data_IF_526252721375
#
_entry.id   IF_526252721375
#
_cell.length_a   1.000
_cell.length_b   1.000
_cell.length_c   1.000
_cell.angle_alpha   90.00
_cell.angle_beta   90.00
_cell.angle_gamma   90.00
#
_symmetry.space_group_name_H-M   'P 1'
#
loop_
_entity.id
_entity.type
_entity.pdbx_description
1 polymer ?
#
# COMPACT_ATOMS: atom_id res chain seq x y z
N UNK A 1 15.45 19.66 -7.99
CA UNK A 1 13.75 18.83 -7.63
C UNK A 1 12.70 19.77 -7.65
N UNK A 2 11.82 19.55 -7.43
CA UNK A 2 10.73 20.62 -7.57
C UNK A 2 10.66 21.46 -6.62
N UNK A 3 10.42 22.81 -6.75
CA UNK A 3 10.28 24.13 -5.51
C UNK A 3 8.94 24.51 -5.30
N UNK A 4 9.15 24.75 -3.86
CA UNK A 4 7.30 25.40 -3.93
C UNK A 4 6.95 27.21 -4.27
N UNK A 5 8.28 27.60 -5.12
CA UNK A 5 8.21 28.70 -5.76
C UNK A 5 6.63 29.10 -6.74
N UNK A 6 6.07 29.71 -6.79
CA UNK A 6 4.85 30.47 -7.34
C UNK A 6 5.06 29.82 -9.09
N UNK A 7 5.88 30.36 -9.52
CA UNK A 7 6.45 30.06 -10.82
C UNK A 7 7.13 28.72 -11.63
N UNK A 8 7.16 27.65 -10.24
CA UNK A 8 7.94 26.65 -10.82
C UNK A 8 7.02 25.63 -11.26
N UNK A 9 7.33 24.86 -12.21
CA UNK A 9 6.06 23.83 -12.73
C UNK A 9 5.35 22.98 -11.91
N UNK A 10 3.84 23.74 -13.08
CA UNK A 10 2.82 23.27 -12.16
C UNK A 10 2.74 21.67 -11.17
N UNK A 11 3.91 20.78 -11.67
CA UNK A 11 3.53 18.86 -10.99
C UNK A 11 5.16 19.24 -10.20
N UNK A 12 5.51 20.15 -10.39
CA UNK A 12 6.79 20.26 -9.49
C UNK A 12 6.68 19.53 -8.17
N UNK A 13 5.75 20.04 -7.29
CA UNK A 13 5.23 19.48 -5.69
C UNK A 13 4.69 17.95 -5.81
N UNK A 14 4.65 17.87 -7.08
CA UNK A 14 3.39 16.03 -6.87
C UNK A 14 4.63 15.26 -7.14
N UNK A 15 6.10 15.81 -8.24
CA UNK A 15 7.48 15.29 -8.24
C UNK A 15 8.53 15.08 -6.95
N UNK A 16 8.00 15.70 -6.17
CA UNK A 16 8.87 15.93 -4.78
C UNK A 16 8.10 14.60 -3.87
N UNK A 17 7.35 14.41 -3.78
CA UNK A 17 6.88 12.34 -3.51
C UNK A 17 7.49 11.56 -3.81
N UNK A 18 7.70 11.68 -4.78
CA UNK A 18 7.94 10.26 -6.08
C UNK A 18 9.95 10.82 -5.99
N UNK A 19 10.25 11.73 -5.91
CA UNK A 19 11.39 12.27 -5.33
C UNK A 19 11.99 11.15 -4.23
N UNK A 20 11.03 11.37 -3.15
CA UNK A 20 11.13 11.23 -1.86
C UNK A 20 11.41 10.01 -1.65
N UNK A 21 10.49 8.82 -2.68
CA UNK A 21 10.41 7.45 -2.44
C UNK A 21 11.82 6.91 -3.50
N UNK A 22 11.92 7.38 -3.97
CA UNK A 22 13.22 6.86 -5.06
C UNK A 22 14.51 7.18 -4.19
N UNK A 23 14.77 8.33 -3.27
CA UNK A 23 15.64 8.31 -2.22
C UNK A 23 15.92 7.69 -1.27
N UNK A 24 14.45 7.56 -0.51
CA UNK A 24 14.20 6.42 0.86
C UNK A 24 14.60 7.93 1.04
N UNK A 25 13.84 9.30 1.39
CA UNK A 25 13.80 10.17 2.60
C UNK A 25 12.60 9.93 3.35
N UNK A 26 12.44 10.07 4.44
CA UNK A 26 11.25 9.20 5.07
C UNK A 26 10.80 10.64 5.40
N UNK A 27 11.09 11.68 5.45
CA UNK A 27 10.67 12.95 5.94
C UNK A 27 11.02 14.24 5.55
N UNK A 28 9.63 14.87 5.09
CA UNK A 28 10.09 16.12 4.54
C UNK A 28 9.41 17.49 5.30
N UNK A 29 9.80 18.62 5.29
CA UNK A 29 9.51 19.87 6.02
C UNK A 29 9.31 21.05 4.95
N UNK A 30 8.46 21.60 5.00
CA UNK A 30 8.00 22.86 4.40
C UNK A 30 7.82 23.95 6.13
N UNK A 31 8.16 25.14 5.57
CA UNK A 31 8.62 25.96 7.06
C UNK A 31 7.55 26.37 7.38
N UNK A 32 6.26 26.90 6.27
CA UNK A 32 5.05 28.28 6.69
C UNK A 32 3.98 27.81 5.55
N UNK A 33 3.15 27.72 5.92
CA UNK A 33 2.02 27.93 4.65
C UNK A 33 0.85 28.78 4.90
N UNK A 34 0.83 30.36 5.54
CA UNK A 34 0.62 31.04 5.76
C UNK A 34 1.65 32.43 5.97
N UNK A 35 2.63 32.58 5.32
CA UNK A 35 3.83 33.60 5.50
C UNK A 35 3.34 35.15 4.94
N UNK A 36 2.04 35.42 5.23
CA UNK A 36 1.02 36.30 5.05
C UNK A 36 1.80 37.78 5.18
N UNK A 37 3.01 37.94 6.29
CA UNK A 37 3.41 39.15 6.79
C UNK A 37 4.73 38.86 7.25
N UNK A 38 5.70 39.66 5.78
CA UNK A 38 7.06 39.06 6.05
C UNK A 38 7.89 40.43 7.05
N UNK A 39 7.79 39.03 8.31
CA UNK A 39 8.58 39.91 9.63
C UNK A 39 10.21 39.63 9.39
N UNK A 40 10.48 38.76 8.50
CA UNK A 40 12.21 38.21 8.10
C UNK A 40 12.93 39.52 7.55
N UNK A 41 12.24 39.87 6.67
CA UNK A 41 13.23 40.78 5.87
C UNK A 41 12.55 42.13 5.76
N UNK A 42 11.56 42.58 7.00
CA UNK A 42 10.78 43.34 6.73
C UNK A 42 9.79 43.80 6.06
N UNK A 43 9.60 43.31 5.15
CA UNK A 43 8.87 43.67 3.96
C UNK A 43 6.95 43.90 4.54
N UNK A 44 6.35 43.52 5.47
CA UNK A 44 5.52 43.66 6.56
C UNK A 44 4.43 42.94 6.19
N UNK A 45 3.25 43.64 5.95
CA UNK A 45 1.63 42.96 5.47
C UNK A 45 2.26 43.08 3.94
N UNK A 46 1.54 41.51 3.49
CA UNK A 46 1.50 41.34 1.55
C UNK A 46 -0.06 41.02 1.63
N UNK A 47 -0.55 41.68 0.45
CA UNK A 47 -1.64 41.54 -0.47
C UNK A 47 -1.37 39.94 -1.11
N UNK A 48 -1.98 39.27 -1.02
CA UNK A 48 -1.50 38.04 -0.80
C UNK A 48 -2.11 37.52 -2.73
N UNK A 49 -3.05 38.04 -2.68
CA UNK A 49 -3.93 37.70 -3.86
C UNK A 49 -3.09 39.00 -5.13
N UNK A 50 -2.46 39.73 -4.94
CA UNK A 50 -1.99 40.96 -6.15
C UNK A 50 -0.44 41.21 -5.73
N UNK A 51 0.43 40.32 -4.82
CA UNK A 51 1.63 40.11 -4.87
C UNK A 51 2.12 38.96 -4.75
N UNK A 52 3.01 38.39 -5.51
CA UNK A 52 3.32 36.67 -5.43
C UNK A 52 4.56 36.85 -4.50
N UNK A 53 5.12 37.93 -4.06
CA UNK A 53 6.82 38.02 -3.36
C UNK A 53 6.22 38.01 -2.18
N UNK A 54 6.51 37.08 -1.40
CA UNK A 54 5.70 37.25 0.36
C UNK A 54 7.05 36.82 1.11
N UNK A 55 8.43 36.90 0.67
CA UNK A 55 9.68 36.83 1.38
C UNK A 55 10.62 37.76 0.66
N UNK A 56 11.94 38.89 1.45
CA UNK A 56 12.58 39.07 0.85
C UNK A 56 12.24 40.67 0.26
N UNK A 57 13.21 41.40 -0.64
CA UNK A 57 13.07 42.79 -0.95
C UNK A 57 14.41 43.10 -1.89
N UNK A 58 14.06 44.01 -3.12
CA UNK A 58 14.55 44.54 -4.01
C UNK A 58 14.14 43.81 -5.36
N UNK A 59 14.76 43.92 -6.67
CA UNK A 59 15.18 42.52 -7.68
C UNK A 59 13.95 43.69 -8.49
N UNK A 60 14.21 43.04 -9.77
CA UNK A 60 13.37 43.66 -11.32
C UNK A 60 12.05 42.70 -11.76
N UNK A 61 10.72 43.46 -11.62
CA UNK A 61 9.91 43.44 -12.27
C UNK A 61 9.40 42.48 -13.55
N UNK A 62 9.98 40.41 -13.46
CA UNK A 62 9.15 40.15 -14.74
C UNK A 62 8.01 40.23 -15.01
N UNK A 63 7.54 39.96 -16.21
CA UNK A 63 6.19 39.81 -16.38
C UNK A 63 5.53 38.45 -16.20
N UNK A 64 6.99 37.59 -16.91
CA UNK A 64 6.04 36.21 -16.64
C UNK A 64 6.62 35.60 -15.10
N UNK A 65 7.87 35.89 -14.40
CA UNK A 65 8.41 35.09 -13.69
C UNK A 65 8.02 36.45 -11.80
N UNK A 66 7.15 37.35 -11.73
CA UNK A 66 7.06 38.21 -11.10
C UNK A 66 8.91 38.96 -10.32
N UNK A 67 8.90 38.86 -9.34
CA UNK A 67 10.31 39.90 -8.92
C UNK A 67 10.85 38.47 -9.18
N UNK A 68 12.38 38.92 -10.01
CA UNK A 68 13.14 37.95 -9.93
C UNK A 68 15.22 38.63 -9.62
N UNK A 69 15.98 38.28 -8.93
CA UNK A 69 17.05 38.83 -8.50
C UNK A 69 17.34 39.49 -7.52
N UNK A 70 16.00 39.52 -6.67
CA UNK A 70 16.47 40.24 -5.53
C UNK A 70 16.89 39.67 -3.94
N UNK A 71 16.82 40.33 -3.41
CA UNK A 71 17.75 39.91 -2.08
C UNK A 71 16.40 38.88 -1.24
N UNK A 72 16.96 37.24 -1.49
CA UNK A 72 15.59 36.33 -0.90
C UNK A 72 14.17 36.84 -1.86
N UNK A 73 14.64 37.32 -2.58
CA UNK A 73 13.05 37.50 -3.26
C UNK A 73 12.88 36.50 -3.98
N UNK A 74 11.90 35.32 -3.15
CA UNK A 74 10.54 34.46 -3.28
C UNK A 74 9.68 34.53 -3.36
N UNK A 75 8.90 34.26 -4.95
CA UNK A 75 7.81 34.19 -5.31
C UNK A 75 6.80 33.20 -4.22
N UNK A 76 5.68 33.32 -3.37
CA UNK A 76 5.18 32.49 -2.71
C UNK A 76 5.41 31.40 -2.01
N UNK A 77 6.68 31.81 -1.42
CA UNK A 77 7.92 31.11 -0.29
C UNK A 77 6.89 30.90 1.07
N UNK A 78 6.69 30.21 1.96
CA UNK A 78 5.71 29.96 3.29
C UNK A 78 4.36 30.62 2.92
N UNK A 79 4.26 30.33 1.70
CA UNK A 79 2.41 30.59 0.96
C UNK A 79 2.09 28.79 0.65
N UNK A 80 0.98 28.52 1.06
CA UNK A 80 0.33 27.38 0.27
C UNK A 80 -1.50 27.95 0.47
N UNK A 81 -1.36 28.36 1.49
CA UNK A 81 -2.80 28.82 1.90
C UNK A 81 -3.12 30.46 1.82
N UNK A 82 -4.35 30.71 1.72
CA UNK A 82 -4.30 32.19 1.38
C UNK A 82 -5.86 32.49 2.39
N UNK A 83 -6.08 34.00 2.69
CA UNK A 83 -6.74 34.14 3.28
C UNK A 83 -8.70 34.08 3.32
N UNK A 84 -9.33 33.71 3.55
CA UNK A 84 -10.69 33.54 3.23
C UNK A 84 -11.15 34.82 3.51
N UNK A 85 -10.96 34.92 4.59
CA UNK A 85 -11.60 36.77 5.13
C UNK A 85 -10.48 37.46 5.33
N UNK A 86 -9.88 38.51 4.33
CA UNK A 86 -9.00 39.53 4.64
C UNK A 86 -8.78 40.53 5.58
N UNK A 87 -8.52 40.79 6.70
CA UNK A 87 -8.93 42.14 7.51
C UNK A 87 -8.07 43.50 7.34
N UNK A 88 -6.79 42.89 6.75
CA UNK A 88 -5.80 44.09 6.11
C UNK A 88 -6.37 44.58 4.49
N UNK A 89 -6.29 43.54 3.97
CA UNK A 89 -6.58 43.88 2.92
C UNK A 89 -8.42 44.07 2.18
N UNK A 90 -8.93 44.59 2.69
CA UNK A 90 -10.24 43.81 2.51
C UNK A 90 -10.76 44.08 1.31
N UNK A 91 -10.24 44.68 -0.01
CA UNK A 91 -10.83 45.03 -1.15
C UNK A 91 -10.83 43.94 -2.07
N UNK A 92 -9.66 43.20 -1.70
CA UNK A 92 -9.15 41.60 -2.15
C UNK A 92 -9.96 40.31 -1.26
N UNK A 93 -10.78 40.64 0.04
CA UNK A 93 -11.19 39.79 0.42
C UNK A 93 -12.33 39.03 -0.42
N UNK A 94 -12.12 37.95 -0.22
CA UNK A 94 -13.28 36.78 -0.44
C UNK A 94 -14.72 36.79 0.20
N UNK A 95 -14.34 37.12 1.96
CA UNK A 95 -15.52 36.68 2.69
C UNK A 95 -15.73 35.45 2.79
N UNK A 96 -14.85 33.97 2.72
CA UNK A 96 -14.82 32.85 3.08
C UNK A 96 -14.29 32.98 4.55
N UNK A 97 -15.18 32.05 5.33
CA UNK A 97 -14.82 31.21 6.97
C UNK A 97 -13.58 30.59 6.20
N UNK A 98 -12.13 31.04 7.35
CA UNK A 98 -11.04 29.97 6.75
C UNK A 98 -10.33 30.04 5.81
N UNK A 99 -9.20 29.33 5.94
CA UNK A 99 -8.29 29.72 5.02
C UNK A 99 -8.63 29.48 3.06
N UNK A 100 -8.21 29.52 2.28
CA UNK A 100 -8.35 28.96 0.98
C UNK A 100 -6.93 28.08 0.70
N UNK A 101 -7.20 27.01 -0.07
CA UNK A 101 -6.21 26.21 -0.53
C UNK A 101 -5.75 26.61 -1.78
N UNK A 102 -4.13 26.94 -1.60
CA UNK A 102 -3.41 26.85 -3.21
C UNK A 102 -3.65 25.55 -3.96
N UNK A 103 -3.28 25.87 -5.44
CA UNK A 103 -2.93 25.01 -6.23
C UNK A 103 -1.63 24.44 -5.94
N UNK A 104 -1.48 24.75 -4.96
CA UNK A 104 0.47 24.37 -4.89
C UNK A 104 0.15 23.02 -3.82
N UNK A 105 -0.90 23.62 -2.99
CA UNK A 105 -1.26 23.02 -1.53
C UNK A 105 -1.37 21.41 -2.37
N UNK A 106 -2.46 21.48 -2.98
CA UNK A 106 -3.54 20.28 -3.94
C UNK A 106 -2.32 19.63 -4.55
N UNK A 107 -1.37 20.36 -5.60
CA UNK A 107 -0.68 19.69 -5.92
C UNK A 107 0.70 18.85 -5.26
N UNK A 108 0.65 19.32 -4.37
CA UNK A 108 1.43 18.54 -3.28
C UNK A 108 0.74 17.37 -2.54
N UNK A 109 -1.00 17.57 -2.01
CA UNK A 109 -1.38 16.83 -1.34
C UNK A 109 -1.45 15.61 -2.53
N UNK A 110 -1.49 15.55 -3.83
CA UNK A 110 -1.58 14.30 -4.69
C UNK A 110 -0.53 13.78 -4.76
N UNK A 111 1.23 14.39 -4.37
CA UNK A 111 2.53 13.65 -4.71
C UNK A 111 2.17 13.10 -3.31
N UNK A 112 1.98 13.17 -1.91
CA UNK A 112 1.45 12.08 -0.64
C UNK A 112 0.92 11.49 -0.91
N UNK A 113 -0.34 11.37 -1.48
CA UNK A 113 -1.22 10.30 -1.77
C UNK A 113 -0.50 9.20 -2.77
N UNK A 114 0.29 9.59 -3.68
CA UNK A 114 1.31 8.63 -4.80
C UNK A 114 1.98 8.19 -3.94
N UNK A 115 3.15 8.41 -2.92
CA UNK A 115 3.77 7.86 -2.01
C UNK A 115 3.14 6.61 -1.59
N UNK A 116 1.17 6.47 -1.02
CA UNK A 116 1.09 5.99 -0.56
C UNK A 116 0.57 4.29 -1.42
N UNK A 117 0.14 5.09 -3.01
CA UNK A 117 0.03 3.98 -4.34
C UNK A 117 1.17 3.73 -4.20
N UNK A 118 2.59 4.24 -4.23
CA UNK A 118 4.27 3.24 -4.48
C UNK A 118 4.10 2.55 -3.78
N UNK A 119 4.17 2.64 -1.98
CA UNK A 119 4.46 1.65 -1.34
C UNK A 119 3.10 0.41 -1.19
N UNK A 120 1.96 0.49 -1.47
CA UNK A 120 0.92 -0.36 -1.68
C UNK A 120 1.51 -1.53 -2.60
N UNK A 121 1.87 -0.66 -4.11
CA UNK A 121 2.20 -1.03 -5.48
C UNK A 121 3.87 -2.07 -4.65
N UNK A 122 4.66 -1.07 -4.18
CA UNK A 122 5.62 -2.20 -4.24
C UNK A 122 5.79 -3.31 -3.40
N UNK A 123 4.87 -3.54 -2.31
CA UNK A 123 4.56 -4.71 -1.23
C UNK A 123 4.11 -5.48 -2.39
N UNK A 124 3.11 -5.77 -3.53
CA UNK A 124 3.35 -6.07 -4.50
C UNK A 124 4.16 -6.53 -5.52
N UNK A 125 4.33 -5.51 -6.15
CA UNK A 125 5.52 -6.06 -7.47
C UNK A 125 6.86 -4.99 -6.96
N UNK A 126 7.22 -4.87 -6.22
CA UNK A 126 8.72 -4.29 -5.88
C UNK A 126 9.17 -3.70 -7.42
N UNK A 127 9.84 -4.85 -8.23
CA UNK A 127 10.41 -4.67 -9.93
C UNK A 127 9.59 -3.85 -10.73
N UNK A 128 8.35 -4.01 -10.71
CA UNK A 128 7.53 -2.88 -11.22
C UNK A 128 7.76 -1.89 -11.23
N UNK A 129 7.50 -1.11 -9.87
CA UNK A 129 7.38 0.08 -9.32
C UNK A 129 8.51 0.67 -9.28
N UNK A 130 9.73 -0.05 -8.98
CA UNK A 130 11.17 0.65 -9.18
C UNK A 130 11.36 0.78 -10.60
N UNK A 131 10.92 0.09 -11.99
CA UNK A 131 11.33 0.42 -12.91
C UNK A 131 10.20 2.04 -13.16
N UNK A 132 8.78 1.98 -12.90
CA UNK A 132 8.09 2.99 -13.08
C UNK A 132 8.57 3.85 -12.17
N UNK A 133 9.08 4.32 -11.07
CA UNK A 133 9.77 5.10 -10.66
C UNK A 133 10.98 5.59 -11.33
N UNK A 134 12.00 5.09 -11.87
CA UNK A 134 13.02 5.62 -12.78
C UNK A 134 12.40 6.18 -14.02
N UNK A 135 11.49 5.72 -14.38
CA UNK A 135 10.71 5.90 -15.62
C UNK A 135 10.13 7.76 -15.46
N UNK A 136 9.78 7.92 -14.48
CA UNK A 136 8.85 8.71 -14.26
C UNK A 136 9.87 10.03 -13.40
N UNK A 137 11.46 9.44 -12.68
CA UNK A 137 12.25 10.79 -12.08
C UNK A 137 13.80 10.30 -12.81
N UNK A 138 13.75 10.39 -13.68
CA UNK A 138 15.05 10.04 -14.69
C UNK A 138 16.50 10.51 -13.91
N UNK A 139 16.38 11.96 -13.54
CA UNK A 139 17.40 12.55 -12.85
C UNK A 139 16.70 13.57 -11.48
N UNK A 140 17.45 13.37 -10.58
CA UNK A 140 16.62 14.18 -9.07
C UNK A 140 18.03 14.72 -7.94
N UNK A 141 17.66 15.60 -7.12
CA UNK A 141 18.88 15.89 -6.34
C UNK A 141 20.61 15.69 -7.01
N UNK A 142 20.95 14.88 -6.49
CA UNK A 142 22.82 14.53 -6.60
C UNK A 142 22.88 13.71 -8.09
N UNK A 143 21.66 13.17 -8.33
CA UNK A 143 22.10 12.88 -9.72
C UNK A 143 22.18 13.57 -11.05
N UNK A 144 21.19 15.14 -11.28
CA UNK A 144 21.50 16.06 -11.62
C UNK A 144 23.52 16.24 -11.91
N UNK A 145 23.61 15.87 -13.23
CA UNK A 145 25.45 16.69 -13.49
C UNK A 145 25.36 17.63 -13.83
N UNK A 146 26.84 18.68 -13.20
CA UNK A 146 27.48 19.54 -13.23
C UNK A 146 28.45 19.46 -14.18
N UNK A 147 28.26 20.40 -15.21
CA UNK A 147 29.09 20.93 -16.31
C UNK A 147 30.37 21.69 -15.90
N UNK A 148 30.28 22.21 -14.79
CA UNK A 148 31.78 22.71 -13.74
C UNK A 148 31.90 21.93 -12.18
N UNK A 149 32.51 21.48 -12.04
CA UNK A 149 32.93 21.06 -10.34
C UNK A 149 32.86 22.38 -9.43
N UNK A 150 33.23 23.69 -10.08
CA UNK A 150 33.58 25.04 -9.26
C UNK A 150 32.10 25.45 -9.35
N UNK A 151 31.28 25.28 -10.25
CA UNK A 151 29.64 25.86 -10.68
C UNK A 151 28.69 25.19 -8.70
N UNK A 152 28.14 26.03 -8.17
CA UNK A 152 27.05 26.00 -6.88
C UNK A 152 26.47 25.49 -7.63
N UNK A 153 25.96 24.45 -6.48
CA UNK A 153 24.62 23.36 -6.59
C UNK A 153 23.29 24.13 -7.46
N UNK A 154 23.45 25.28 -7.43
CA UNK A 154 22.14 26.09 -7.85
C UNK A 154 22.07 26.53 -9.26
N UNK A 155 23.68 26.71 -9.82
CA UNK A 155 23.63 26.41 -11.40
C UNK A 155 23.58 25.86 -12.04
N UNK A 156 23.19 24.55 -11.57
CA UNK A 156 23.14 23.27 -12.63
C UNK A 156 22.68 23.56 -13.85
N UNK A 157 22.94 23.23 -14.86
CA UNK A 157 21.88 23.78 -16.11
C UNK A 157 21.59 22.05 -16.75
N UNK A 158 20.37 21.78 -17.06
CA UNK A 158 20.04 20.65 -17.78
C UNK A 158 18.16 20.59 -17.75
N UNK A 159 17.64 19.75 -18.61
CA UNK A 159 16.71 19.13 -18.91
C UNK A 159 15.84 18.70 -17.47
N UNK A 160 15.02 18.97 -17.09
CA UNK A 160 13.59 18.73 -15.89
C UNK A 160 14.03 17.34 -15.90
N UNK A 161 14.51 16.35 -14.75
CA UNK A 161 14.63 14.96 -14.44
C UNK A 161 12.96 14.54 -14.26
N UNK A 162 12.16 14.92 -15.03
CA UNK A 162 10.52 14.25 -14.57
C UNK A 162 9.78 15.09 -15.27
N UNK A 163 8.39 15.06 -15.77
CA UNK A 163 7.76 15.24 -16.88
C UNK A 163 7.06 16.57 -16.50
N UNK A 164 6.27 17.65 -17.14
CA UNK A 164 5.82 18.48 -16.65
C UNK A 164 4.31 18.22 -17.25
N UNK A 165 3.93 17.36 -18.00
CA UNK A 165 3.05 16.80 -19.00
C UNK A 165 2.06 15.95 -17.19
N UNK A 166 0.83 16.63 -17.08
CA UNK A 166 0.16 16.01 -16.21
C UNK A 166 -0.57 14.36 -16.19
N UNK A 167 -0.88 14.25 -17.69
CA UNK A 167 -1.24 13.13 -18.00
C UNK A 167 -0.50 11.74 -17.63
N UNK A 168 0.96 12.30 -17.87
CA UNK A 168 2.14 11.34 -17.78
C UNK A 168 1.94 10.89 -16.48
N UNK A 169 1.94 11.62 -15.14
CA UNK A 169 1.72 11.30 -13.57
C UNK A 169 0.46 11.00 -13.15
N UNK A 170 -0.84 11.04 -14.24
CA UNK A 170 -2.07 10.34 -13.66
C UNK A 170 -2.08 8.91 -14.06
N UNK A 171 -1.59 8.65 -15.20
CA UNK A 171 -1.04 6.97 -16.52
C UNK A 171 -0.23 6.53 -15.18
N UNK A 172 0.75 7.21 -14.41
CA UNK A 172 1.76 6.19 -13.49
C UNK A 172 0.37 5.88 -12.44
N UNK A 173 -0.09 6.85 -11.87
CA UNK A 173 -0.83 6.46 -10.52
C UNK A 173 -1.69 5.46 -11.47
N UNK A 174 -2.06 5.36 -12.01
CA UNK A 174 -3.19 4.71 -12.77
C UNK A 174 -2.49 3.09 -12.65
N UNK A 175 -1.25 3.14 -13.60
CA UNK A 175 -0.17 1.71 -13.45
C UNK A 175 0.00 0.87 -11.83
N UNK A 176 -0.26 1.85 -11.21
CA UNK A 176 0.27 1.70 -9.55
C UNK A 176 -1.11 0.79 -8.98
N UNK A 177 -2.20 1.74 -9.20
CA UNK A 177 -3.79 1.04 -9.01
C UNK A 177 -3.61 -0.25 -9.65
N UNK A 178 -3.30 -0.21 -10.67
CA UNK A 178 -3.61 -1.65 -11.23
C UNK A 178 -2.65 -3.12 -10.46
N UNK A 179 -1.53 -2.28 -10.31
CA UNK A 179 -0.75 -3.27 -9.72
C UNK A 179 -1.49 -3.45 -8.31
N UNK A 180 -1.64 -2.81 -7.73
CA UNK A 180 -2.58 -2.82 -6.14
C UNK A 180 -3.75 -3.99 -6.86
N UNK A 181 -4.71 -3.48 -7.29
CA UNK A 181 -5.43 -4.04 -7.98
C UNK A 181 -5.76 -5.55 -8.41
N UNK A 182 -4.49 -5.89 -8.59
CA UNK A 182 -3.79 -7.16 -9.40
C UNK A 182 -3.70 -7.79 -8.33
N UNK A 183 -3.26 -8.26 -7.11
CA UNK A 183 -2.95 -8.30 -5.89
C UNK A 183 -1.79 -9.40 -5.48
N UNK A 184 -1.50 -9.39 -4.49
CA UNK A 184 -0.36 -10.73 -3.89
C UNK A 184 -0.92 -11.96 -4.75
N UNK A 185 0.15 -12.62 -5.80
CA UNK A 185 -0.60 -14.11 -6.19
C UNK A 185 0.07 -14.89 -4.78
N UNK A 186 -1.01 -15.77 -4.99
CA UNK A 186 -1.03 -17.10 -3.95
C UNK A 186 -1.42 -18.52 -5.36
N UNK A 187 -0.06 -19.63 -5.06
CA UNK A 187 -0.15 -20.26 -5.67
C UNK A 187 -0.44 -21.61 -5.28
N UNK A 188 -1.94 -22.61 -5.22
CA UNK A 188 -1.76 -23.63 -4.51
C UNK A 188 -2.09 -25.12 -5.35
N UNK A 189 -1.09 -25.97 -4.71
CA UNK A 189 -1.34 -27.24 -5.58
C UNK A 189 -2.49 -28.19 -5.01
N UNK A 190 -2.71 -28.53 -5.89
CA UNK A 190 -4.55 -29.14 -5.07
C UNK A 190 -4.18 -30.67 -6.24
N UNK A 191 -4.45 -31.60 -5.37
CA UNK A 191 -4.74 -33.20 -5.59
C UNK A 191 -5.80 -33.58 -6.34
N UNK A 192 -5.88 -34.61 -7.07
CA UNK A 192 -7.49 -34.98 -7.37
C UNK A 192 -8.46 -35.59 -6.40
N UNK A 193 -9.56 -35.30 -6.58
CA UNK A 193 -9.68 -35.33 -4.92
C UNK A 193 -10.24 -34.19 -4.20
N UNK A 194 -10.15 -34.44 -3.10
CA UNK A 194 -10.45 -33.34 -2.26
C UNK A 194 -9.33 -32.77 -1.78
N UNK A 195 -9.26 -31.42 -1.46
CA UNK A 195 -7.99 -30.88 -0.63
C UNK A 195 -8.91 -30.10 0.07
N UNK A 196 -8.10 -29.82 1.60
CA UNK A 196 -8.37 -28.69 2.13
C UNK A 196 -7.35 -27.51 2.47
N UNK A 197 -8.10 -26.69 1.73
CA UNK A 197 -7.49 -25.01 1.25
C UNK A 197 -7.35 -23.95 1.99
N UNK A 198 -6.84 -22.76 2.58
CA UNK A 198 -6.88 -21.68 2.84
C UNK A 198 -6.46 -20.90 2.48
N UNK A 199 -6.66 -19.09 2.17
CA UNK A 199 -5.64 -18.13 1.42
C UNK A 199 -4.88 -17.18 2.53
N UNK A 200 -3.87 -16.84 2.20
CA UNK A 200 -3.33 -15.94 2.93
C UNK A 200 -3.33 -14.49 1.99
N UNK A 201 -4.18 -14.80 1.10
CA UNK A 201 -4.42 -13.31 0.32
C UNK A 201 -5.97 -12.98 0.06
N UNK A 202 -7.01 -12.13 -0.06
CA UNK A 202 -8.13 -11.84 -0.13
C UNK A 202 -8.57 -11.80 -1.25
N UNK A 203 -8.92 -12.35 -2.57
CA UNK A 203 -9.55 -11.94 -3.55
C UNK A 203 -10.10 -10.99 -3.75
N UNK A 204 -10.48 -10.18 -4.64
CA UNK A 204 -11.33 -9.05 -4.57
C UNK A 204 -12.90 -9.37 -5.31
N UNK A 205 -12.61 -10.65 -5.78
CA UNK A 205 -14.29 -11.07 -6.37
C UNK A 205 -14.50 -12.12 -5.65
N UNK A 206 -15.20 -12.70 -4.57
CA UNK A 206 -15.40 -13.30 -3.94
C UNK A 206 -16.47 -14.83 -4.84
N UNK A 207 -16.97 -14.32 -5.87
CA UNK A 207 -17.87 -15.31 -6.20
C UNK A 207 -16.60 -16.90 -6.42
N UNK A 208 -17.55 -17.87 -6.03
CA UNK A 208 -17.13 -19.55 -6.72
C UNK A 208 -16.36 -19.00 -8.00
N UNK A 209 -17.43 -18.69 -8.95
CA UNK A 209 -16.94 -18.47 -10.30
C UNK A 209 -15.92 -17.81 -10.55
N UNK A 210 -15.30 -16.82 -10.05
CA UNK A 210 -14.05 -16.14 -9.92
C UNK A 210 -12.62 -16.72 -9.57
N UNK A 211 -12.96 -16.73 -8.06
CA UNK A 211 -11.69 -17.86 -7.16
C UNK A 211 -11.33 -18.50 -7.60
N UNK A 212 -12.03 -19.32 -8.66
CA UNK A 212 -11.80 -20.76 -9.69
C UNK A 212 -11.76 -20.76 -11.10
N UNK A 213 -11.55 -19.37 -11.52
CA UNK A 213 -11.22 -19.44 -12.72
C UNK A 213 -10.66 -19.80 -13.87
N UNK A 214 -9.44 -20.15 -13.23
CA UNK A 214 -8.31 -20.73 -14.10
C UNK A 214 -8.13 -22.60 -13.74
N UNK A 215 -9.15 -22.99 -12.85
CA UNK A 215 -9.26 -24.14 -12.96
C UNK A 215 -10.90 -24.73 -12.89
N UNK A 216 -11.76 -23.80 -13.25
CA UNK A 216 -12.85 -24.02 -13.47
C UNK A 216 -13.66 -25.77 -13.98
N UNK A 217 -12.64 -25.98 -15.10
CA UNK A 217 -13.14 -27.19 -15.69
C UNK A 217 -12.82 -28.06 -14.63
N UNK A 218 -11.96 -28.26 -13.47
CA UNK A 218 -11.29 -29.29 -12.81
C UNK A 218 -12.62 -29.31 -11.60
N UNK A 219 -12.92 -28.26 -11.29
CA UNK A 219 -14.07 -28.12 -9.58
C UNK A 219 -14.93 -28.58 -9.81
N UNK A 220 -15.14 -29.74 -9.23
CA UNK A 220 -16.40 -30.70 -8.96
C UNK A 220 -17.43 -30.39 -7.59
N UNK A 221 -16.56 -29.43 -6.89
CA UNK A 221 -17.31 -29.26 -5.27
C UNK A 221 -16.93 -28.65 -4.33
N UNK A 222 -17.20 -27.18 -3.98
CA UNK A 222 -16.50 -26.50 -2.67
C UNK A 222 -17.63 -26.56 -1.73
N UNK A 223 -17.00 -26.77 -0.55
CA UNK A 223 -17.40 -26.89 0.77
C UNK A 223 -16.56 -25.60 1.69
N UNK A 224 -17.84 -24.67 2.60
CA UNK A 224 -17.21 -24.22 3.64
C UNK A 224 -18.10 -25.09 5.50
N UNK A 225 -17.76 -24.27 6.38
CA UNK A 225 -18.29 -25.53 7.08
C UNK A 225 -19.49 -25.57 7.27
N UNK A 226 -20.16 -24.33 6.71
CA UNK A 226 -21.86 -24.55 6.75
C UNK A 226 -22.57 -23.88 5.56
N UNK A 227 -21.97 -24.06 4.45
CA UNK A 227 -22.34 -24.16 2.98
C UNK A 227 -21.86 -24.76 2.05
N UNK A 228 -22.33 -25.00 0.51
CA UNK A 228 -21.66 -26.06 -0.21
C UNK A 228 -22.35 -25.23 -1.88
N UNK A 229 -21.69 -25.91 -2.51
CA UNK A 229 -21.42 -25.60 -4.03
C UNK A 229 -21.32 -26.92 -4.79
N UNK A 230 -21.96 -27.86 -5.57
CA UNK A 230 -21.93 -28.40 -6.51
C UNK A 230 -21.61 -27.91 -7.94
N UNK A 231 -20.45 -28.15 -8.87
CA UNK A 231 -20.35 -27.32 -10.45
C UNK A 231 -20.72 -28.81 -11.17
N UNK A 232 -22.15 -28.77 -11.79
CA UNK A 232 -22.83 -29.64 -12.56
C UNK A 232 -23.28 -28.98 -13.73
N UNK A 233 -22.88 -29.49 -15.05
CA UNK A 233 -23.19 -28.95 -16.38
C UNK A 233 -22.68 -27.64 -16.28
N UNK A 234 -21.68 -26.89 -15.92
CA UNK A 234 -21.20 -25.33 -15.84
C UNK A 234 -21.69 -24.62 -14.74
N UNK A 235 -22.64 -24.90 -14.01
CA UNK A 235 -23.72 -24.50 -13.41
C UNK A 235 -23.09 -24.60 -11.85
N UNK A 236 -23.22 -23.78 -10.79
CA UNK A 236 -23.07 -23.97 -9.55
C UNK A 236 -24.53 -24.48 -8.95
N UNK A 237 -24.52 -25.32 -7.75
CA UNK A 237 -25.92 -26.07 -7.33
C UNK A 237 -25.42 -25.79 -5.80
N UNK A 238 -26.28 -24.95 -4.98
CA UNK A 238 -26.65 -25.01 -3.58
C UNK A 238 -26.23 -23.63 -3.21
N UNK A 239 -25.92 -23.55 -1.97
CA UNK A 239 -26.05 -22.43 -1.19
C UNK A 239 -24.94 -21.61 -1.05
N UNK A 240 -23.87 -22.42 -1.39
CA UNK A 240 -22.59 -21.36 -1.99
C UNK A 240 -22.41 -20.37 -2.71
N UNK A 241 -23.02 -19.10 -2.90
CA UNK A 241 -23.04 -18.15 -3.38
C UNK A 241 -21.79 -17.49 -3.62
N UNK A 242 -20.89 -17.14 -2.45
CA UNK A 242 -19.79 -16.47 -2.33
C UNK A 242 -18.88 -16.92 -1.46
N UNK A 243 -18.15 -17.22 -1.09
CA UNK A 243 -16.69 -17.73 -0.58
C UNK A 243 -16.33 -16.24 0.32
N UNK A 244 -17.31 -15.45 0.83
CA UNK A 244 -16.68 -14.23 2.34
C UNK A 244 -16.15 -15.22 3.44
N UNK A 245 -16.34 -16.55 3.69
CA UNK A 245 -15.78 -17.04 4.58
C UNK A 245 -14.01 -17.02 4.50
N UNK A 246 -13.23 -16.71 3.57
CA UNK A 246 -12.02 -16.57 2.64
C UNK A 246 -11.72 -15.13 3.91
N UNK A 247 -12.38 -14.28 3.80
CA UNK A 247 -11.72 -12.62 4.55
C UNK A 247 -11.97 -13.32 6.24
N UNK A 248 -12.67 -13.99 6.49
CA UNK A 248 -12.84 -14.31 8.17
C UNK A 248 -11.46 -15.95 8.75
N UNK A 249 -10.81 -15.58 7.69
CA UNK A 249 -9.09 -16.50 7.96
C UNK A 249 -10.16 -17.86 8.27
N UNK A 250 -10.83 -18.06 7.43
CA UNK A 250 -11.45 -19.95 7.46
C UNK A 250 -11.21 -20.79 6.24
N UNK A 251 -10.69 -22.39 6.76
CA UNK A 251 -10.65 -22.74 5.79
C UNK A 251 -12.15 -23.30 4.92
N UNK A 252 -11.68 -23.47 3.56
CA UNK A 252 -12.73 -24.15 2.60
C UNK A 252 -12.04 -25.80 2.37
N UNK A 253 -13.33 -26.52 1.65
CA UNK A 253 -12.93 -27.79 0.96
C UNK A 253 -13.16 -27.59 -0.67
N UNK A 254 -12.08 -28.04 -1.37
CA UNK A 254 -12.52 -28.07 -2.85
C UNK A 254 -12.51 -29.52 -3.14
N UNK A 255 -12.92 -30.21 -4.40
CA UNK A 255 -12.66 -31.23 -5.08
C UNK A 255 -12.78 -30.94 -6.22
N UNK A 256 -11.16 -31.52 -6.62
CA UNK A 256 -11.14 -31.50 -8.39
C UNK A 256 -11.31 -32.77 -8.84
N UNK A 257 -11.30 -33.16 -10.49
CA UNK A 257 -11.47 -34.11 -10.70
C UNK A 257 -10.03 -34.34 -11.39
N UNK A 258 -8.97 -33.69 -11.80
CA UNK A 258 -7.46 -33.77 -11.90
C UNK A 258 -6.86 -32.93 -10.96
N UNK A 259 -5.54 -33.21 -10.48
CA UNK A 259 -4.80 -32.44 -10.18
C UNK A 259 -4.20 -31.36 -10.90
N UNK A 260 -4.10 -30.06 -10.66
CA UNK A 260 -4.11 -28.39 -10.75
C UNK A 260 -3.48 -27.74 -10.18
N UNK A 261 -3.20 -26.41 -10.67
CA UNK A 261 -2.45 -25.48 -9.56
C UNK A 261 -3.60 -24.33 -9.77
N UNK A 262 -4.17 -24.27 -8.72
CA UNK A 262 -4.84 -22.82 -8.20
C UNK A 262 -3.59 -21.69 -8.22
N UNK A 263 -3.97 -20.32 -9.05
CA UNK A 263 -3.52 -19.27 -8.59
C UNK A 263 -4.40 -18.42 -8.73
N UNK A 264 -4.36 -17.29 -7.93
CA UNK A 264 -5.29 -16.20 -6.98
C UNK A 264 -4.50 -15.38 -7.00
N UNK A 265 -4.61 -13.88 -6.82
CA UNK A 265 -4.10 -12.79 -6.45
C UNK A 265 -5.51 -11.73 -5.68
N UNK A 266 -4.55 -11.23 -4.24
CA UNK A 266 -5.56 -10.77 -3.77
C UNK A 266 -4.82 -9.73 -2.91
N UNK A 267 -5.56 -8.86 -1.78
CA UNK A 267 -4.87 -8.10 -0.71
C UNK A 267 -4.28 -8.93 0.21
N UNK A 268 -3.08 -8.86 0.23
CA UNK A 268 -2.11 -9.92 1.79
C UNK A 268 -3.35 -9.67 2.92
N UNK A 269 -3.40 -10.87 3.72
CA UNK A 269 -3.81 -11.06 4.88
C UNK A 269 -2.48 -11.02 6.16
N UNK A 270 -2.69 -10.30 6.96
CA UNK A 270 -1.46 -10.22 8.19
C UNK A 270 -1.01 -11.70 8.51
N UNK A 271 -0.24 -12.32 8.68
CA UNK A 271 0.28 -13.50 9.24
C UNK A 271 -0.20 -13.34 10.46
N UNK A 272 -0.45 -12.68 11.33
CA UNK A 272 -0.67 -12.63 12.62
C UNK A 272 -1.48 -12.09 12.90
N UNK A 273 -2.80 -12.32 12.20
CA UNK A 273 -4.23 -11.35 12.33
C UNK A 273 -5.57 -12.61 13.10
N UNK A 274 -5.63 -12.00 14.13
CA UNK A 274 -6.25 -12.80 15.52
C UNK A 274 -7.16 -13.66 14.52
N UNK A 275 -7.72 -15.02 14.86
CA UNK A 275 -8.75 -15.92 14.45
C UNK A 275 -9.49 -16.04 15.49
N UNK A 276 -10.47 -15.49 15.98
CA UNK A 276 -11.72 -16.16 16.95
C UNK A 276 -12.65 -17.55 17.17
N UNK A 277 -11.91 -17.87 17.59
CA UNK A 277 -12.56 -19.86 18.13
C UNK A 277 -13.51 -20.49 19.01
N UNK A 278 -14.20 -20.95 18.89
CA UNK A 278 -15.48 -21.50 19.50
C UNK A 278 -14.79 -22.90 20.01
N UNK A 279 -15.41 -23.26 21.59
CA UNK A 279 -15.49 -24.79 21.78
C UNK A 279 -16.01 -25.60 20.65
N UNK A 280 -15.95 -26.83 20.51
CA UNK A 280 -15.80 -27.65 19.25
C UNK A 280 -14.95 -27.75 18.25
N UNK A 281 -15.28 -27.56 17.41
CA UNK A 281 -14.85 -27.60 15.52
C UNK A 281 -14.93 -26.43 14.96
N UNK A 282 -13.40 -26.34 14.46
CA UNK A 282 -13.09 -24.64 13.69
C UNK A 282 -12.38 -25.32 13.05
N UNK A 283 -13.05 -24.54 11.96
CA UNK A 283 -12.28 -24.68 10.44
C UNK A 283 -11.14 -23.36 10.19
N UNK A 284 -10.31 -24.01 10.29
CA UNK A 284 -9.09 -22.38 10.41
C UNK A 284 -8.38 -22.52 9.27
N UNK A 285 -7.88 -21.15 8.85
CA UNK A 285 -6.93 -20.71 7.75
C UNK A 285 -5.93 -20.97 8.43
N UNK A 286 -4.54 -21.21 7.37
CA UNK A 286 -2.95 -21.21 7.77
C UNK A 286 -2.56 -19.66 6.97
N UNK A 287 -2.43 -18.72 7.65
CA UNK A 287 -1.70 -17.26 7.24
C UNK A 287 -0.73 -17.23 6.86
N UNK A 288 0.26 -17.92 7.66
CA UNK A 288 1.55 -17.58 7.17
C UNK A 288 2.08 -18.62 6.09
N UNK A 289 3.01 -17.90 5.47
CA UNK A 289 3.75 -17.72 3.79
C UNK A 289 4.48 -18.82 3.83
N UNK A 290 5.23 -18.82 5.19
CA UNK A 290 5.95 -20.03 5.08
C UNK A 290 5.84 -20.87 6.55
N UNK A 291 5.56 -22.59 6.11
CA UNK A 291 5.69 -23.65 6.84
C UNK A 291 6.01 -23.31 8.20
N UNK A 292 5.44 -23.85 9.64
CA UNK A 292 5.92 -23.58 10.58
C UNK A 292 5.62 -25.09 11.83
N UNK A 293 5.88 -25.61 12.81
CA UNK A 293 6.02 -26.27 13.76
C UNK A 293 4.74 -26.60 14.30
N UNK A 294 3.98 -27.75 13.92
CA UNK A 294 2.75 -27.46 15.08
C UNK A 294 2.16 -26.43 16.48
N UNK A 295 3.09 -27.23 17.02
CA UNK A 295 3.57 -26.75 18.21
C UNK A 295 4.09 -25.20 18.64
N UNK A 296 4.81 -24.14 17.18
CA UNK A 296 4.96 -23.05 16.96
C UNK A 296 3.87 -22.21 16.57
N UNK A 297 2.91 -22.44 15.85
CA UNK A 297 1.45 -22.42 14.73
C UNK A 297 0.48 -22.36 15.76
N UNK A 298 0.28 -22.62 17.00
CA UNK A 298 -0.81 -23.45 17.93
C UNK A 298 -0.39 -22.64 18.98
N UNK A 299 0.85 -22.45 19.33
CA UNK A 299 1.02 -21.88 20.82
C UNK A 299 0.29 -20.81 21.44
N UNK A 300 -0.46 -19.78 21.10
CA UNK A 300 -1.09 -18.99 21.18
C UNK A 300 -2.74 -19.42 22.28
N UNK A 301 -2.82 -20.35 21.56
CA UNK A 301 -4.08 -21.55 22.00
C UNK A 301 -3.62 -22.81 22.70
N UNK A 302 -2.36 -22.77 23.01
CA UNK A 302 -2.45 -24.38 24.14
C UNK A 302 -2.67 -24.17 25.44
N UNK A 303 -3.26 -25.15 25.74
CA UNK A 303 -4.43 -25.19 27.11
C UNK A 303 -5.75 -25.70 27.03
N UNK A 304 -6.04 -24.95 25.83
CA UNK A 304 -7.41 -24.81 25.39
C UNK A 304 -7.83 -25.66 23.87
N UNK A 305 -6.71 -26.33 22.99
CA UNK A 305 -6.75 -27.14 21.99
C UNK A 305 -6.63 -28.44 22.26
N UNK A 306 -7.46 -29.48 21.56
CA UNK A 306 -7.49 -31.18 21.83
C UNK A 306 -6.71 -31.80 20.92
N UNK A 307 -6.88 -31.42 19.77
CA UNK A 307 -6.89 -31.78 18.05
C UNK A 307 -6.71 -30.56 16.86
N UNK A 308 -5.85 -31.38 16.07
CA UNK A 308 -5.77 -30.28 14.96
C UNK A 308 -5.41 -31.70 14.20
N UNK A 309 -6.20 -31.43 12.86
CA UNK A 309 -6.16 -31.90 11.67
C UNK A 309 -6.28 -31.22 10.56
N UNK A 310 -5.12 -31.94 9.54
CA UNK A 310 -5.31 -31.66 7.95
C UNK A 310 -6.26 -32.95 7.25
N UNK A 311 -6.18 -32.66 5.93
CA UNK A 311 -7.07 -34.02 5.37
C UNK A 311 -6.34 -35.13 4.98
N UNK A 312 -5.23 -35.43 5.39
CA UNK A 312 -3.68 -36.30 5.66
C UNK A 312 -3.66 -36.85 6.85
N UNK A 313 -3.53 -35.61 7.95
CA UNK A 313 -2.79 -35.60 9.16
C UNK A 313 -3.91 -35.62 10.23
N UNK A 314 -3.14 -35.24 11.33
CA UNK A 314 -3.61 -34.99 12.70
C UNK A 314 -2.43 -34.82 14.06
N UNK A 315 -2.96 -34.48 14.67
CA UNK A 315 -2.13 -34.03 15.71
C UNK A 315 -3.30 -34.02 16.80
N UNK A 316 -2.72 -34.27 18.31
CA UNK A 316 -3.65 -34.46 19.55
C UNK A 316 -2.66 -33.83 20.72
N UNK A 317 -3.39 -33.14 21.57
CA UNK A 317 -2.37 -31.92 22.41
C UNK A 317 -2.92 -32.95 23.96
N UNK A 318 -1.50 -33.43 24.31
CA UNK A 318 -2.31 -34.05 26.02
C UNK A 318 -2.17 -33.18 27.13
N UNK A 319 -2.58 -31.67 26.74
CA UNK A 319 -2.21 -30.38 27.68
C UNK A 319 -0.27 -30.13 27.94
N UNK A 320 0.16 -30.71 27.24
CA UNK A 320 1.90 -30.72 27.33
C UNK A 320 2.74 -30.83 26.11
N UNK A 321 2.53 -31.69 25.14
CA UNK A 321 2.83 -32.12 24.30
C UNK A 321 2.22 -32.45 22.88
N UNK A 322 2.21 -32.43 21.56
CA UNK A 322 1.68 -32.86 20.61
C UNK A 322 2.49 -33.99 20.05
N UNK A 323 1.20 -35.41 20.19
CA UNK A 323 1.61 -36.07 19.48
C UNK A 323 0.56 -36.75 18.24
N UNK A 324 1.53 -37.16 17.16
CA UNK A 324 0.84 -37.51 15.94
C UNK A 324 1.91 -37.50 14.52
N UNK A 325 0.70 -37.38 13.29
CA UNK A 325 1.30 -37.52 12.46
C UNK A 325 1.54 -35.64 11.33
N UNK A 326 0.82 -34.77 12.13
CA UNK A 326 0.96 -33.20 11.62
C UNK A 326 1.93 -32.56 12.55
N UNK A 327 3.02 -32.74 11.71
CA UNK A 327 4.06 -32.09 12.81
C UNK A 327 4.67 -30.62 12.14
N UNK A 328 3.85 -30.07 11.09
CA UNK A 328 3.90 -28.73 10.84
C UNK A 328 2.47 -28.50 10.16
N UNK A 329 2.59 -27.15 9.81
CA UNK A 329 1.38 -26.41 8.87
C UNK A 329 1.96 -25.50 7.81
N UNK A 330 1.28 -25.73 6.98
CA UNK A 330 2.00 -25.13 5.40
C UNK A 330 0.92 -24.24 4.78
N UNK A 331 1.84 -22.94 4.21
CA UNK A 331 0.86 -22.42 3.33
C UNK A 331 0.54 -22.72 2.27
N UNK A 332 -1.10 -22.02 2.02
CA UNK A 332 -2.48 -22.71 1.57
C UNK A 332 -2.93 -23.90 2.01
N UNK A 333 -2.91 -24.60 2.64
CA UNK A 333 -3.41 -25.48 3.76
C UNK A 333 -4.50 -25.33 4.44
N UNK A 334 -5.59 -26.03 4.45
CA UNK A 334 -6.65 -25.41 5.76
C UNK A 334 -6.82 -26.59 6.40
N UNK A 335 -7.10 -26.17 7.85
CA UNK A 335 -7.27 -27.07 9.18
C UNK A 335 -8.75 -27.00 10.11
N UNK A 336 -8.85 -28.61 10.52
CA UNK A 336 -9.65 -27.93 11.44
C UNK A 336 -9.39 -28.62 12.76
N UNK A 337 -9.52 -27.58 13.96
CA UNK A 337 -8.98 -27.25 15.39
C UNK A 337 -10.47 -27.47 16.20
N UNK A 338 -9.73 -28.59 16.83
CA UNK A 338 -10.90 -29.19 17.92
C UNK A 338 -10.36 -28.50 19.68
N UNK A 339 -11.13 -27.41 19.59
CA UNK A 339 -11.54 -26.25 21.43
C UNK A 339 -11.94 -26.93 22.14
N UNK A 340 -11.57 -27.18 23.13
CA UNK A 340 -12.02 -27.58 24.75
C UNK A 340 -12.79 -26.26 25.00
N UNK A 341 -12.21 -24.97 24.83
CA UNK A 341 -12.76 -23.97 25.40
C UNK A 341 -13.01 -22.87 24.32
N UNK A 342 -13.63 -21.77 24.00
CA UNK A 342 -13.17 -20.43 23.31
C UNK A 342 -11.78 -19.98 23.57
N UNK A 343 -11.02 -19.68 22.18
CA UNK A 343 -10.22 -18.57 22.24
C UNK A 343 -10.03 -18.11 20.94
N UNK A 344 -8.49 -17.20 20.75
CA UNK A 344 -7.77 -16.83 19.71
C UNK A 344 -6.92 -17.39 19.60
N UNK A 345 -6.65 -17.58 18.35
CA UNK A 345 -5.32 -18.06 17.32
C UNK A 345 -4.47 -17.17 16.59
N UNK A 346 -3.40 -16.82 17.15
CA UNK A 346 -2.39 -15.77 16.62
C UNK A 346 -1.77 -16.52 15.85
N UNK A 347 -1.05 -16.28 14.78
CA UNK A 347 0.81 -17.50 14.63
C UNK A 347 1.64 -16.53 14.72
N UNK A 348 2.89 -16.75 14.66
CA UNK A 348 3.90 -15.69 15.25
C UNK A 348 4.58 -15.38 13.75
N UNK A 349 4.52 -14.22 13.91
CA UNK A 349 5.42 -13.78 12.79
C UNK A 349 6.82 -14.10 12.49
N UNK A 350 6.84 -14.38 11.05
CA UNK A 350 7.89 -14.96 10.71
C UNK A 350 9.38 -14.36 10.94
N UNK A 351 10.13 -14.46 11.50
CA UNK A 351 11.50 -14.04 12.00
C UNK A 351 11.87 -14.34 10.77
N UNK A 352 12.10 -12.90 9.70
CA UNK A 352 13.30 -12.72 8.63
C UNK A 352 14.62 -12.91 9.00
N UNK A 353 15.26 -13.92 8.31
CA UNK A 353 17.08 -14.43 9.26
C UNK A 353 17.42 -13.04 9.34
N UNK A 354 17.71 -12.18 10.03
CA UNK A 354 18.90 -11.38 10.13
C UNK A 354 20.31 -11.52 9.35
N UNK A 355 20.18 -11.02 8.49
CA UNK A 355 21.42 -11.44 7.68
C UNK A 355 22.57 -10.66 8.72
N UNK A 356 23.38 -11.30 9.51
CA UNK A 356 24.64 -11.12 10.38
C UNK A 356 25.66 -10.30 8.84
N UNK A 357 25.64 -9.44 9.10
CA UNK A 357 26.58 -8.31 8.26
C UNK A 357 27.85 -8.89 8.96
N UNK A 358 28.46 -9.74 8.25
CA UNK A 358 29.96 -9.75 8.14
C UNK A 358 30.81 -8.35 8.66
N UNK A 359 31.44 -8.68 9.78
CA UNK A 359 32.22 -7.46 10.70
C UNK A 359 33.26 -7.05 9.41
#
# INVERSE_FOLDING_TARGET
TGSFATEDDGTALRALAWIQYKFRIDHWFYWNVNFWTDNQFGGGDTNVFQNATTTGCGGTKDPLYGYINGTAANNGDGVLIYPGTDNIYTAESYNVNGPIGGVRLKAWRRGIQDADYLTLAAQIDATAVNQLVRKMIKKALFEVEYNNPDEPTWGAKGPMGWSNDPDVWEAARKELADIIDGGVPQSITLNAGWNWISFSVLPTNLSPSSVFAGILGQVEQLKTQTRSAIRSSGNWKGDLSDMSGIGQNKMFKVKVSAACTLTEAGTAIAANMPISLTAGWNWVAFLPTTSMPTATALASISGQVQEVKSLTQSALYDGTSWSGTLTQLEPGKGYTIRMMAPGTLTYPASTMAKHKKRK
#
